data_IF_071248093604
#
_entry.id   IF_071248093604
#
_cell.length_a   1.000
_cell.length_b   1.000
_cell.length_c   1.000
_cell.angle_alpha   90.00
_cell.angle_beta   90.00
_cell.angle_gamma   90.00
#
_symmetry.space_group_name_H-M   'P 1'
#
loop_
_entity.id
_entity.type
_entity.pdbx_description
1 polymer ?
#
# COMPACT_ATOMS: atom_id res chain seq x y z
N UNK A 1 8.18 -16.16 -4.77
CA UNK A 1 7.92 -16.54 -2.99
C UNK A 1 8.50 -15.10 -2.30
N UNK A 2 7.51 -14.56 -1.74
CA UNK A 2 7.53 -13.20 -0.39
C UNK A 2 8.28 -13.96 0.01
N UNK A 3 9.75 -13.03 0.92
CA UNK A 3 10.71 -13.37 1.53
C UNK A 3 9.72 -13.08 3.42
N UNK A 4 8.47 -13.60 3.59
CA UNK A 4 8.47 -13.29 4.73
C UNK A 4 9.11 -13.67 6.26
N UNK A 5 9.62 -11.98 6.04
CA UNK A 5 10.64 -11.46 7.32
C UNK A 5 9.86 -12.30 8.90
N UNK A 6 10.21 -13.27 9.50
CA UNK A 6 9.52 -14.28 10.69
C UNK A 6 9.10 -12.84 11.36
N UNK A 7 7.90 -13.04 12.07
CA UNK A 7 7.61 -11.95 13.37
C UNK A 7 6.85 -10.39 12.69
N UNK A 8 7.10 -10.21 11.36
CA UNK A 8 6.38 -9.63 10.36
C UNK A 8 4.55 -9.92 10.59
N UNK A 9 3.71 -8.45 10.37
CA UNK A 9 2.94 -9.17 10.09
C UNK A 9 2.62 -9.45 8.60
N UNK A 10 2.14 -10.41 8.45
CA UNK A 10 2.31 -10.59 7.09
C UNK A 10 1.24 -9.66 5.85
N UNK A 11 0.36 -8.80 6.70
CA UNK A 11 -0.67 -7.72 5.73
C UNK A 11 -0.46 -6.58 6.65
N UNK A 12 -0.65 -5.16 5.78
CA UNK A 12 0.05 -4.00 5.73
C UNK A 12 -1.37 -3.22 5.52
N UNK A 13 -1.59 -2.10 6.09
CA UNK A 13 -2.39 -1.35 6.40
C UNK A 13 -1.45 0.14 5.30
N UNK A 14 -1.83 0.31 4.16
CA UNK A 14 -1.47 1.40 3.00
C UNK A 14 -2.73 2.94 2.86
N UNK A 15 -1.98 3.38 3.60
CA UNK A 15 -3.47 4.83 3.50
C UNK A 15 -2.69 5.94 2.79
N UNK A 16 -3.21 7.23 1.75
CA UNK A 16 -2.69 7.81 1.16
C UNK A 16 -3.52 9.45 1.75
N UNK A 17 -2.84 10.19 1.32
CA UNK A 17 -3.59 11.57 1.27
C UNK A 17 -4.81 11.85 0.59
N UNK A 18 -4.72 11.26 -0.25
CA UNK A 18 -6.01 11.51 -1.03
C UNK A 18 -6.13 10.09 -1.73
N UNK A 19 -7.81 10.14 -2.72
CA UNK A 19 -8.47 9.04 -3.06
C UNK A 19 -7.52 8.29 -4.16
N UNK A 20 -7.24 6.96 -4.06
CA UNK A 20 -6.77 6.88 -5.21
C UNK A 20 -8.02 5.18 -5.59
N UNK A 21 -7.99 5.14 -7.45
CA UNK A 21 -8.84 4.25 -8.39
C UNK A 21 -7.91 3.52 -8.21
N UNK A 22 -8.26 1.95 -7.58
CA UNK A 22 -8.44 0.29 -7.89
C UNK A 22 -8.56 0.26 -9.10
N UNK A 23 -8.03 -1.05 -9.49
CA UNK A 23 -8.05 -1.60 -10.87
C UNK A 23 -9.62 -2.63 -10.89
N UNK A 24 -10.41 -2.65 -9.54
CA UNK A 24 -11.56 -3.02 -9.29
C UNK A 24 -12.74 -1.86 -10.07
N UNK A 25 -11.89 -0.45 -10.29
CA UNK A 25 -13.06 0.77 -10.16
C UNK A 25 -13.05 1.20 -9.23
N UNK A 26 -13.61 0.45 -7.67
CA UNK A 26 -13.06 1.13 -6.19
C UNK A 26 -12.60 2.34 -6.10
N UNK A 27 -13.28 3.19 -5.70
CA UNK A 27 -12.34 4.56 -5.14
C UNK A 27 -11.68 4.61 -3.56
N UNK A 28 -10.83 4.74 -3.26
CA UNK A 28 -10.37 4.72 -1.68
C UNK A 28 -9.48 5.17 -1.14
N UNK A 29 -9.48 5.26 0.09
CA UNK A 29 -7.61 6.11 0.66
C UNK A 29 -6.84 5.88 1.30
N UNK A 30 -7.55 3.71 1.56
CA UNK A 30 -6.26 2.89 1.85
C UNK A 30 -6.96 1.46 1.43
N UNK A 31 -5.69 0.51 1.56
CA UNK A 31 -6.05 -0.55 0.99
C UNK A 31 -5.27 -1.38 2.13
N UNK A 32 -5.40 -2.71 2.10
CA UNK A 32 -4.95 -3.80 2.93
C UNK A 32 -4.13 -4.78 1.81
N UNK A 33 -2.89 -5.02 1.88
CA UNK A 33 -2.01 -5.56 1.27
C UNK A 33 -0.72 -6.20 1.77
N UNK A 34 -0.80 -7.94 1.27
CA UNK A 34 0.00 -8.71 1.48
C UNK A 34 1.23 -8.49 0.88
N UNK A 35 2.80 -8.84 1.80
CA UNK A 35 3.79 -8.85 1.31
C UNK A 35 5.12 -8.87 2.13
N UNK A 36 6.00 -7.90 2.42
CA UNK A 36 6.99 -7.17 3.32
C UNK A 36 6.30 -5.50 3.46
N UNK A 37 6.93 -5.48 4.59
CA UNK A 37 7.32 -3.92 4.33
C UNK A 37 7.48 -2.59 3.84
N UNK A 38 8.30 -3.44 2.84
CA UNK A 38 9.32 -3.03 1.78
C UNK A 38 8.66 -2.87 1.11
N UNK A 39 8.28 -4.25 0.50
CA UNK A 39 7.07 -4.24 -0.71
C UNK A 39 5.86 -3.24 -0.81
N UNK A 40 5.50 -3.56 0.36
CA UNK A 40 4.50 -2.69 0.91
C UNK A 40 4.54 -1.22 0.38
N UNK A 41 5.61 -0.64 0.56
CA UNK A 41 6.03 0.66 1.55
C UNK A 41 6.36 1.23 -0.32
N UNK A 42 7.25 0.09 -1.13
CA UNK A 42 7.42 0.25 -2.84
C UNK A 42 6.35 0.48 -3.61
N UNK A 43 5.07 -0.36 -3.28
CA UNK A 43 3.92 -0.30 -4.21
C UNK A 43 3.43 1.33 -3.63
N UNK A 44 3.01 1.21 -2.22
CA UNK A 44 2.59 2.61 -1.57
C UNK A 44 2.98 4.03 -2.50
N UNK A 45 4.18 4.15 -2.57
CA UNK A 45 4.84 5.28 -3.70
C UNK A 45 4.81 5.15 -4.50
N UNK A 46 4.86 3.92 -5.88
CA UNK A 46 4.53 4.08 -6.73
C UNK A 46 2.82 4.70 -7.12
N UNK A 47 2.09 3.97 -6.20
CA UNK A 47 0.66 4.30 -6.51
C UNK A 47 0.27 6.34 -6.48
N UNK A 48 1.29 6.22 -5.22
CA UNK A 48 1.11 7.64 -4.79
C UNK A 48 1.58 8.64 -6.03
N UNK A 49 2.51 8.35 -6.54
CA UNK A 49 3.38 8.94 -7.95
C UNK A 49 2.33 8.50 -9.11
N UNK A 50 1.69 8.05 -9.12
CA UNK A 50 0.34 7.88 -10.23
C UNK A 50 -0.85 8.80 -10.17
N UNK A 51 -1.00 8.72 -8.74
CA UNK A 51 -2.34 9.66 -8.76
C UNK A 51 -1.96 10.79 -8.42
N UNK A 52 -0.91 11.35 -8.14
CA UNK A 52 -0.82 12.72 -7.32
C UNK A 52 -0.92 12.96 -6.06
N UNK A 53 -1.23 11.95 -5.37
CA UNK A 53 -1.08 11.78 -4.05
C UNK A 53 0.23 11.70 -3.31
N UNK A 54 0.02 11.73 -1.53
CA UNK A 54 1.33 11.33 -0.58
C UNK A 54 0.99 10.07 -0.19
N UNK A 55 1.82 9.56 0.59
CA UNK A 55 1.55 8.20 1.26
C UNK A 55 1.73 8.74 2.88
N UNK A 56 0.54 8.40 3.43
CA UNK A 56 0.56 8.85 4.97
C UNK A 56 1.03 7.77 5.95
N UNK A 57 0.63 6.70 5.88
CA UNK A 57 0.82 5.35 6.77
C UNK A 57 1.20 4.02 6.02
N UNK A 58 2.14 3.52 6.05
CA UNK A 58 2.15 2.11 6.32
C UNK A 58 2.57 0.99 7.51
N UNK A 59 1.74 0.29 7.47
CA UNK A 59 1.80 -0.01 8.90
C UNK A 59 1.37 -1.65 9.09
#
# INVERSE_FOLDING_TARGET
MSRHVMGENPVKIIRWSGPVTFPSGEVGYMICRSGSLEECREYAEQVAKEFGVTVEAVI
#
